data_IF_439337942000
#
_entry.id   IF_439337942000
#
_cell.length_a   1.000
_cell.length_b   1.000
_cell.length_c   1.000
_cell.angle_alpha   90.00
_cell.angle_beta   90.00
_cell.angle_gamma   90.00
#
_symmetry.space_group_name_H-M   'P 1'
#
loop_
_entity.id
_entity.type
_entity.pdbx_description
1 polymer ?
#
# COMPACT_ATOMS: atom_id res chain seq x y z
N UNK A 1 9.41 54.66 58.14
CA UNK A 1 9.12 55.61 56.37
C UNK A 1 9.56 54.58 56.00
N UNK A 2 9.24 54.56 54.59
CA UNK A 2 7.97 54.50 53.62
C UNK A 2 7.48 52.64 53.55
N UNK A 3 6.68 51.99 53.11
CA UNK A 3 5.39 52.06 52.47
C UNK A 3 5.46 52.30 50.50
N UNK A 4 5.37 51.17 49.92
CA UNK A 4 5.08 51.68 48.57
C UNK A 4 4.80 50.51 47.74
N UNK A 5 3.74 49.64 47.66
CA UNK A 5 3.05 49.48 46.19
C UNK A 5 3.39 48.24 45.74
N UNK A 6 3.21 47.32 44.98
CA UNK A 6 1.79 46.73 44.65
C UNK A 6 1.71 45.40 44.08
N UNK A 7 0.56 44.26 44.48
CA UNK A 7 -0.81 44.23 43.76
C UNK A 7 -0.12 43.70 42.17
N UNK A 8 -0.21 42.12 42.14
CA UNK A 8 -0.64 41.27 40.94
C UNK A 8 -1.18 40.04 41.50
N UNK A 9 -2.57 39.59 41.04
CA UNK A 9 -3.04 38.59 40.70
C UNK A 9 -2.59 37.64 40.24
N UNK A 10 -1.92 36.57 40.65
CA UNK A 10 -1.69 35.49 39.98
C UNK A 10 -3.02 34.41 39.40
N UNK A 11 -3.36 34.87 38.01
CA UNK A 11 -4.64 34.29 37.73
C UNK A 11 -4.22 32.61 37.52
N UNK A 12 -5.32 31.65 37.94
CA UNK A 12 -5.08 30.78 37.64
C UNK A 12 -4.85 30.54 35.51
N UNK A 13 -4.05 29.71 35.30
CA UNK A 13 -3.81 29.04 34.32
C UNK A 13 -3.84 27.61 34.22
N UNK A 14 -5.09 27.00 34.42
CA UNK A 14 -5.76 25.75 34.21
C UNK A 14 -4.92 25.17 33.10
N UNK A 15 -3.85 24.52 33.23
CA UNK A 15 -3.18 23.44 32.23
C UNK A 15 -3.75 22.38 31.84
N UNK A 16 -5.25 23.00 30.92
CA UNK A 16 -6.08 22.16 30.00
C UNK A 16 -4.56 21.51 29.60
N UNK A 17 -4.22 20.77 29.51
CA UNK A 17 -3.74 19.78 28.65
C UNK A 17 -4.42 18.94 27.12
N UNK A 18 -4.85 20.30 26.36
CA UNK A 18 -5.78 20.29 24.98
C UNK A 18 -4.35 18.74 24.09
N UNK A 19 -5.22 17.71 24.75
CA UNK A 19 -4.70 16.30 23.56
C UNK A 19 -5.22 16.86 22.24
N UNK A 20 -4.54 17.47 21.50
CA UNK A 20 -4.51 17.83 19.90
C UNK A 20 -4.90 16.53 19.33
N UNK A 21 -6.45 16.07 19.24
CA UNK A 21 -6.69 14.92 18.53
C UNK A 21 -6.66 15.30 17.11
N UNK A 22 -5.55 14.58 16.97
CA UNK A 22 -5.15 14.86 15.12
C UNK A 22 -6.16 13.47 15.13
N UNK A 23 -7.59 14.11 14.41
CA UNK A 23 -8.64 13.52 13.18
C UNK A 23 -7.95 13.48 12.69
N UNK A 24 -7.52 12.06 11.94
CA UNK A 24 -7.24 11.60 11.26
C UNK A 24 -8.35 11.15 10.20
N UNK A 25 -8.26 12.52 9.36
CA UNK A 25 -9.38 12.40 8.24
C UNK A 25 -8.89 11.50 7.35
N UNK A 26 -9.23 10.02 7.93
CA UNK A 26 -8.84 8.69 6.36
C UNK A 26 -9.92 9.27 5.50
N UNK A 27 -9.14 9.83 4.33
CA UNK A 27 -9.63 9.58 3.40
C UNK A 27 -11.13 9.02 2.31
N UNK A 28 -11.63 8.45 2.90
CA UNK A 28 -12.49 7.41 2.67
C UNK A 28 -12.14 6.89 1.03
N UNK A 29 -11.14 6.14 0.88
CA UNK A 29 -11.41 5.89 -0.55
C UNK A 29 -12.36 4.67 -0.72
N UNK A 30 -13.18 5.45 -2.17
CA UNK A 30 -14.58 4.38 -2.43
C UNK A 30 -14.10 2.86 -3.06
N UNK A 31 -13.42 1.83 -2.09
CA UNK A 31 -12.88 0.77 -2.64
C UNK A 31 -14.23 -0.13 -3.00
N UNK A 32 -15.79 -0.13 -3.11
CA UNK A 32 -16.54 -1.00 -3.40
C UNK A 32 -16.58 -0.14 -5.26
N UNK A 33 -16.68 1.21 -5.35
CA UNK A 33 -16.53 1.43 -6.41
C UNK A 33 -15.32 1.27 -7.54
N UNK A 34 -14.07 1.50 -6.93
CA UNK A 34 -12.65 0.13 -7.43
C UNK A 34 -12.96 -0.86 -7.51
N UNK A 35 -13.43 -1.66 -7.15
CA UNK A 35 -13.89 -3.24 -7.52
C UNK A 35 -14.81 -3.14 -8.46
N UNK A 36 -15.88 -2.65 -8.35
CA UNK A 36 -16.48 -2.23 -9.86
C UNK A 36 -16.25 -2.03 -10.89
N UNK A 37 -15.01 -0.77 -10.66
CA UNK A 37 -14.28 -0.80 -11.92
C UNK A 37 -13.51 -1.48 -12.46
N UNK A 38 -12.65 -2.19 -11.59
CA UNK A 38 -11.89 -3.58 -11.85
C UNK A 38 -12.89 -4.42 -12.84
N UNK A 39 -13.87 -4.87 -12.06
CA UNK A 39 -14.79 -5.83 -12.91
C UNK A 39 -14.34 -6.82 -12.49
N UNK A 40 -15.49 -8.20 -12.92
CA UNK A 40 -15.06 -9.41 -12.06
C UNK A 40 -14.09 -10.16 -12.85
N UNK A 41 -13.00 -10.95 -11.76
CA UNK A 41 -11.97 -11.92 -12.38
C UNK A 41 -11.28 -11.90 -10.83
N UNK A 42 -10.31 -13.00 -10.70
CA UNK A 42 -9.52 -13.06 -9.83
C UNK A 42 -8.60 -11.85 -9.65
N UNK A 43 -8.33 -11.43 -8.96
CA UNK A 43 -7.10 -10.31 -8.92
C UNK A 43 -6.12 -10.75 -7.73
N UNK A 44 -4.59 -10.98 -8.88
CA UNK A 44 -3.67 -11.14 -7.84
C UNK A 44 -3.00 -9.04 -8.33
N UNK A 45 -2.74 -9.17 -6.99
CA UNK A 45 -1.73 -7.70 -6.26
C UNK A 45 -0.66 -7.83 -6.00
N UNK A 46 -0.04 -6.76 -7.14
CA UNK A 46 1.62 -6.84 -7.09
C UNK A 46 2.01 -5.60 -6.24
N UNK A 47 2.99 -6.19 -5.08
CA UNK A 47 3.42 -5.03 -4.36
C UNK A 47 4.85 -5.58 -4.26
N UNK A 48 5.86 -4.29 -4.34
CA UNK A 48 6.92 -4.32 -4.40
C UNK A 48 7.67 -3.22 -3.74
N UNK A 49 8.68 -3.69 -2.70
CA UNK A 49 9.76 -2.67 -2.05
C UNK A 49 10.09 -2.03 -3.24
N UNK A 50 10.48 -0.71 -2.62
CA UNK A 50 11.12 -0.14 -3.52
C UNK A 50 12.70 0.23 -4.50
N UNK A 51 13.35 -0.75 -3.43
CA UNK A 51 15.17 -1.07 -3.45
C UNK A 51 14.80 -2.70 -4.39
N UNK A 52 13.57 -3.04 -4.97
CA UNK A 52 13.23 -4.38 -5.51
C UNK A 52 13.40 -4.27 -7.00
N UNK A 53 15.32 -5.47 -7.42
CA UNK A 53 15.73 -5.37 -8.46
C UNK A 53 14.89 -4.99 -9.84
N UNK A 54 14.46 -4.52 -10.76
CA UNK A 54 13.64 -4.60 -12.16
C UNK A 54 13.59 -5.68 -12.44
N UNK A 55 15.03 -6.76 -12.64
CA UNK A 55 14.82 -8.34 -13.33
C UNK A 55 14.35 -9.40 -12.21
N UNK A 56 14.11 -8.90 -11.31
CA UNK A 56 13.27 -9.78 -10.45
C UNK A 56 11.56 -9.88 -10.51
N UNK A 57 11.25 -8.53 -10.23
CA UNK A 57 10.07 -7.58 -10.77
C UNK A 57 9.87 -8.53 -12.34
N UNK A 58 10.44 -8.38 -13.07
CA UNK A 58 10.15 -8.96 -14.32
C UNK A 58 10.08 -10.13 -14.99
N UNK A 59 10.80 -10.87 -13.67
CA UNK A 59 10.93 -12.62 -13.58
C UNK A 59 9.43 -12.84 -12.55
N UNK A 60 9.07 -12.26 -12.08
CA UNK A 60 7.73 -12.00 -11.02
C UNK A 60 6.79 -12.35 -12.40
N UNK A 61 7.33 -11.41 -13.24
CA UNK A 61 5.93 -10.57 -14.10
C UNK A 61 5.66 -11.74 -15.38
N UNK A 62 6.74 -12.29 -15.38
CA UNK A 62 6.30 -13.22 -16.66
C UNK A 62 6.08 -14.85 -16.20
N UNK A 63 6.73 -14.66 -14.76
CA UNK A 63 5.86 -15.81 -14.53
C UNK A 63 4.43 -15.88 -14.35
N UNK A 64 3.82 -14.95 -13.78
CA UNK A 64 2.50 -14.51 -13.51
C UNK A 64 2.21 -14.88 -14.80
N UNK A 65 2.30 -14.13 -16.19
CA UNK A 65 1.86 -14.04 -17.49
C UNK A 65 1.52 -15.61 -17.98
N UNK A 66 2.96 -16.49 -17.93
CA UNK A 66 2.85 -17.96 -18.35
C UNK A 66 2.12 -18.77 -17.95
N UNK A 67 1.83 -18.95 -16.20
CA UNK A 67 1.63 -19.67 -15.27
C UNK A 67 -0.22 -19.18 -15.40
N UNK A 68 -0.59 -18.01 -14.77
CA UNK A 68 -1.87 -18.07 -14.63
C UNK A 68 -2.78 -17.94 -15.75
N UNK A 69 -4.20 -18.50 -15.71
CA UNK A 69 -5.51 -18.53 -16.56
C UNK A 69 -5.55 -17.26 -17.15
N UNK A 70 -5.78 -17.14 -18.57
CA UNK A 70 -6.45 -15.85 -18.89
C UNK A 70 -7.94 -15.42 -18.35
N UNK A 71 -7.65 -14.05 -18.07
CA UNK A 71 -8.77 -13.48 -17.31
C UNK A 71 -8.67 -13.36 -15.63
N UNK A 72 -7.58 -13.41 -15.33
CA UNK A 72 -7.02 -13.09 -13.77
C UNK A 72 -6.37 -11.76 -14.38
N UNK A 73 -6.55 -10.77 -13.50
CA UNK A 73 -6.70 -9.16 -13.13
C UNK A 73 -5.27 -9.45 -12.52
N UNK A 74 -4.22 -8.60 -13.09
CA UNK A 74 -3.15 -8.27 -12.13
C UNK A 74 -3.10 -6.85 -11.85
N UNK A 75 -3.28 -6.53 -10.45
CA UNK A 75 -3.27 -5.14 -10.19
C UNK A 75 -2.02 -4.56 -9.04
N UNK A 76 -1.69 -4.01 -9.78
CA UNK A 76 0.08 -2.92 -9.30
C UNK A 76 0.04 -1.75 -8.78
N UNK A 77 0.66 -1.45 -8.12
CA UNK A 77 0.73 -0.07 -7.67
C UNK A 77 2.37 0.36 -7.85
N UNK A 78 2.81 1.91 -7.32
CA UNK A 78 4.00 2.27 -7.56
C UNK A 78 4.40 2.73 -9.29
N UNK A 79 5.46 2.94 -9.58
CA UNK A 79 6.30 3.27 -10.85
C UNK A 79 6.75 1.58 -11.61
N UNK A 80 7.32 1.13 -10.67
CA UNK A 80 8.10 0.44 -10.61
C UNK A 80 7.47 -1.27 -11.10
N UNK A 81 6.81 -1.66 -10.45
CA UNK A 81 5.88 -2.76 -11.13
C UNK A 81 4.85 -2.77 -12.29
N UNK A 82 4.06 -1.85 -12.46
CA UNK A 82 4.00 -1.35 -13.73
C UNK A 82 4.84 -1.71 -15.49
N UNK A 83 5.54 -1.20 -15.03
CA UNK A 83 6.92 -1.46 -16.17
C UNK A 83 7.35 -2.79 -16.49
N UNK A 84 7.55 -3.58 -14.99
CA UNK A 84 8.07 -5.06 -15.52
C UNK A 84 6.89 -5.83 -15.75
N UNK A 85 5.55 -5.37 -16.44
CA UNK A 85 4.67 -6.24 -16.94
C UNK A 85 4.04 -5.63 -18.35
N UNK A 86 4.73 -4.66 -18.98
CA UNK A 86 4.73 -3.85 -19.87
C UNK A 86 4.96 -4.77 -21.42
N UNK A 87 5.46 -6.24 -21.42
CA UNK A 87 5.54 -7.48 -22.41
C UNK A 87 5.03 -8.71 -21.60
N UNK A 88 3.99 -8.44 -20.93
CA UNK A 88 2.70 -9.10 -20.30
C UNK A 88 1.90 -9.26 -21.60
N UNK A 89 1.22 -9.65 -21.78
CA UNK A 89 -0.07 -9.63 -22.72
C UNK A 89 -0.88 -10.74 -22.56
N UNK A 90 -1.04 -11.77 -21.89
CA UNK A 90 -2.06 -12.89 -21.66
C UNK A 90 -2.77 -12.28 -20.12
N UNK A 91 -2.31 -11.96 -19.73
CA UNK A 91 -2.73 -10.91 -18.06
C UNK A 91 -3.19 -9.54 -18.70
N UNK A 92 -4.63 -9.23 -17.68
CA UNK A 92 -4.74 -8.19 -18.00
C UNK A 92 -4.46 -7.07 -16.40
N UNK A 93 -3.59 -6.16 -17.15
CA UNK A 93 -2.82 -5.17 -15.76
C UNK A 93 -3.67 -3.95 -15.83
N UNK A 94 -3.47 -3.77 -14.50
CA UNK A 94 -4.16 -2.53 -14.24
C UNK A 94 -3.09 -1.71 -12.78
N UNK A 95 -2.69 -0.70 -13.44
CA UNK A 95 -2.17 0.47 -12.36
C UNK A 95 -2.90 1.04 -11.14
N UNK A 96 -2.87 1.19 -9.78
CA UNK A 96 -3.21 1.97 -9.04
C UNK A 96 -2.16 3.19 -8.66
N UNK A 97 -2.92 4.62 -9.29
CA UNK A 97 -1.93 5.40 -8.45
C UNK A 97 -1.83 6.14 -7.40
N UNK A 98 -1.49 6.38 -5.87
CA UNK A 98 -1.50 7.68 -5.06
C UNK A 98 -1.89 9.35 -5.70
N UNK A 99 -1.93 9.80 -4.21
CA UNK A 99 -1.96 11.53 -5.38
C UNK A 99 -0.60 12.33 -4.93
N UNK A 100 0.29 11.36 -4.11
CA UNK A 100 1.37 11.96 -3.89
C UNK A 100 2.81 11.20 -5.42
N UNK A 101 2.01 10.37 -6.02
CA UNK A 101 2.70 9.42 -7.10
C UNK A 101 2.38 10.31 -8.57
N UNK A 102 3.66 11.05 -9.37
CA UNK A 102 3.51 11.03 -10.60
C UNK A 102 4.05 9.84 -10.71
N UNK A 103 3.31 9.03 -11.52
CA UNK A 103 3.33 7.94 -11.91
C UNK A 103 3.24 8.33 -13.31
N UNK A 104 3.98 7.62 -14.19
CA UNK A 104 3.91 7.43 -15.93
C UNK A 104 3.28 6.25 -16.17
N UNK A 105 1.72 6.56 -16.44
CA UNK A 105 0.91 5.59 -16.47
C UNK A 105 1.55 4.50 -17.42
N UNK A 106 1.79 3.45 -17.48
CA UNK A 106 2.43 2.15 -18.55
C UNK A 106 1.19 2.03 -19.76
N UNK A 107 0.00 2.43 -19.28
CA UNK A 107 -1.27 2.45 -19.93
C UNK A 107 -2.10 3.30 -18.94
N UNK A 108 -2.31 4.15 -19.33
CA UNK A 108 -3.47 5.07 -19.06
C UNK A 108 -4.98 4.70 -19.27
N UNK A 109 -5.26 3.68 -20.18
CA UNK A 109 -6.54 3.09 -20.29
C UNK A 109 -6.95 2.40 -18.50
N UNK A 110 -6.10 1.62 -18.67
CA UNK A 110 -5.89 0.33 -16.96
C UNK A 110 -4.88 0.94 -15.85
N UNK A 111 -5.31 2.23 -15.63
CA UNK A 111 -4.97 2.84 -14.28
C UNK A 111 -5.90 4.11 -13.77
N UNK A 112 -5.58 3.43 -12.33
CA UNK A 112 -6.84 4.32 -11.85
C UNK A 112 -6.00 5.45 -10.73
N UNK A 113 -6.25 6.36 -10.58
CA UNK A 113 -5.95 7.47 -9.71
C UNK A 113 -6.46 7.13 -8.37
N UNK A 114 -6.47 6.75 -7.41
CA UNK A 114 -7.02 6.79 -6.06
C UNK A 114 -7.39 7.64 -5.40
N UNK A 115 -6.95 8.92 -5.59
CA UNK A 115 -7.19 10.18 -4.82
C UNK A 115 -6.79 10.35 -3.26
N UNK A 116 -5.62 9.14 -2.84
CA UNK A 116 -5.45 9.02 -1.37
C UNK A 116 -3.86 9.10 -1.34
N UNK A 117 -3.44 9.24 -0.09
CA UNK A 117 -2.11 8.90 0.07
C UNK A 117 -1.38 7.44 -0.36
N UNK A 118 -0.05 7.55 -0.04
CA UNK A 118 0.74 5.93 -0.78
C UNK A 118 0.24 5.00 0.43
N UNK A 119 0.18 5.53 1.58
CA UNK A 119 -0.69 4.64 2.70
C UNK A 119 -1.56 4.03 2.65
N UNK A 120 -2.46 5.05 2.25
CA UNK A 120 -3.66 4.53 1.99
C UNK A 120 -3.83 3.49 0.84
N UNK A 121 -3.22 3.62 -0.18
CA UNK A 121 -3.11 2.89 -1.34
C UNK A 121 -2.68 1.32 -0.98
N UNK A 122 -1.37 1.24 0.22
CA UNK A 122 -1.10 0.07 0.54
C UNK A 122 -2.74 -0.61 0.85
N UNK A 123 -3.28 -0.40 2.28
CA UNK A 123 -4.54 -0.55 2.78
C UNK A 123 -5.32 -1.17 1.35
N UNK A 124 -5.85 -0.47 0.96
CA UNK A 124 -6.78 -0.01 -0.59
C UNK A 124 -5.69 -1.52 -1.09
N UNK A 125 -4.96 -1.65 -1.53
CA UNK A 125 -4.15 -2.69 -2.47
C UNK A 125 -4.57 -4.32 -1.56
N UNK A 126 -4.48 -4.26 -0.56
CA UNK A 126 -4.51 -5.60 1.15
C UNK A 126 -6.05 -6.07 0.43
N UNK A 127 -6.91 -5.04 0.47
CA UNK A 127 -8.53 -5.07 0.70
C UNK A 127 -9.15 -5.32 -0.67
N UNK A 128 -8.54 -5.19 -1.88
CA UNK A 128 -9.33 -5.48 -3.17
C UNK A 128 -8.25 -7.10 -3.88
N UNK A 129 -6.86 -7.46 -3.00
CA UNK A 129 -6.29 -8.34 -3.70
C UNK A 129 -7.48 -9.68 -3.14
N UNK A 130 -7.16 -10.58 -3.90
CA UNK A 130 -7.90 -12.12 -3.89
C UNK A 130 -6.26 -13.17 -3.93
N UNK A 131 -5.25 -12.76 -4.22
CA UNK A 131 -3.88 -13.08 -3.79
C UNK A 131 -2.90 -12.08 -3.87
N UNK A 132 -2.21 -11.83 -2.77
CA UNK A 132 -1.35 -10.59 -2.74
C UNK A 132 0.35 -11.21 -3.09
N UNK A 133 1.09 -10.67 -3.95
CA UNK A 133 2.27 -11.15 -3.84
C UNK A 133 3.42 -9.99 -3.74
N UNK A 134 3.84 -10.18 -2.74
CA UNK A 134 4.59 -9.70 -2.09
C UNK A 134 6.01 -9.73 -2.26
N UNK A 135 6.92 -8.58 -3.02
CA UNK A 135 8.10 -8.59 -3.59
C UNK A 135 8.95 -7.91 -2.84
N UNK A 136 9.94 -8.32 -2.04
CA UNK A 136 11.00 -7.86 -1.31
C UNK A 136 10.50 -7.05 0.44
N UNK A 137 10.74 -6.60 1.08
CA UNK A 137 10.39 -5.88 2.30
C UNK A 137 10.77 -4.36 2.46
N UNK A 138 9.60 -3.89 2.22
CA UNK A 138 9.61 -2.51 2.82
C UNK A 138 8.47 -1.86 4.16
N UNK A 139 8.19 -0.64 4.37
CA UNK A 139 7.02 -0.88 5.40
C UNK A 139 5.57 -0.55 4.75
N UNK A 140 5.86 -0.69 3.26
CA UNK A 140 4.69 -0.31 2.23
C UNK A 140 4.01 -1.82 2.16
N UNK A 141 5.05 -2.68 1.74
CA UNK A 141 4.83 -3.91 0.97
C UNK A 141 4.32 -4.73 2.73
N UNK A 142 4.63 -4.77 4.09
CA UNK A 142 4.64 -4.72 5.07
C UNK A 142 3.13 -4.54 5.24
N UNK A 143 2.63 -2.96 5.58
CA UNK A 143 1.44 -3.06 5.59
C UNK A 143 0.04 -3.45 4.61
N UNK A 144 0.81 -3.80 3.20
CA UNK A 144 0.19 -4.34 2.11
C UNK A 144 -0.42 -5.81 2.71
N UNK A 145 0.61 -6.46 2.80
CA UNK A 145 0.74 -8.13 3.59
C UNK A 145 -0.21 -7.71 4.81
N UNK A 146 -0.30 -7.43 5.65
CA UNK A 146 -0.98 -7.70 7.18
C UNK A 146 -2.39 -7.11 7.06
N UNK A 147 -2.59 -6.22 5.98
CA UNK A 147 -4.15 -5.92 5.79
C UNK A 147 -4.30 -7.25 4.84
N UNK A 148 -4.19 -7.54 4.14
CA UNK A 148 -4.48 -9.20 3.43
C UNK A 148 -4.43 -10.13 4.26
N UNK A 149 -3.88 -10.89 4.99
CA UNK A 149 -3.06 -11.33 5.74
C UNK A 149 -4.29 -11.63 6.78
N UNK A 150 -4.80 -10.45 7.27
CA UNK A 150 -5.65 -9.88 8.41
C UNK A 150 -7.63 -10.83 7.74
N UNK A 151 -7.14 -10.49 6.60
CA UNK A 151 -8.40 -10.81 5.73
C UNK A 151 -8.77 -11.98 5.12
N UNK A 152 -7.65 -13.15 5.40
CA UNK A 152 -7.47 -14.48 5.17
C UNK A 152 -7.34 -14.58 3.37
N UNK A 153 -6.69 -13.36 3.05
CA UNK A 153 -5.86 -13.07 1.85
C UNK A 153 -4.84 -14.26 1.45
N UNK A 154 -4.83 -14.93 0.39
CA UNK A 154 -3.30 -15.50 0.01
C UNK A 154 -2.30 -14.56 -0.21
N UNK A 155 -1.26 -14.45 1.16
CA UNK A 155 0.02 -14.21 0.41
C UNK A 155 0.92 -14.69 0.31
N UNK A 156 1.80 -14.47 -0.89
CA UNK A 156 2.67 -14.93 -1.91
C UNK A 156 4.18 -14.66 -1.81
N UNK A 157 5.05 -14.81 -0.27
CA UNK A 157 6.22 -13.71 -0.19
C UNK A 157 7.21 -13.96 -1.59
N UNK A 158 8.02 -13.22 -2.03
CA UNK A 158 9.01 -13.21 -2.90
C UNK A 158 10.16 -12.36 -2.46
N UNK A 159 11.57 -13.24 -2.19
CA UNK A 159 12.15 -12.07 -1.41
C UNK A 159 13.69 -12.75 -2.11
N UNK A 160 14.39 -12.15 -2.21
CA UNK A 160 15.99 -12.91 -2.15
C UNK A 160 16.56 -13.17 -1.30
N UNK A 161 16.92 -14.48 -1.15
CA UNK A 161 17.65 -15.01 -0.24
C UNK A 161 19.08 -14.31 0.63
N UNK A 162 19.42 -13.67 -0.26
CA UNK A 162 20.46 -12.70 0.65
C UNK A 162 19.52 -11.68 1.67
N UNK A 163 18.31 -11.17 1.19
CA UNK A 163 17.79 -10.44 1.92
C UNK A 163 17.12 -10.41 3.41
N UNK A 164 16.96 -9.53 4.08
CA UNK A 164 16.54 -9.96 5.82
C UNK A 164 14.90 -10.07 5.57
N UNK A 165 14.57 -11.17 5.65
CA UNK A 165 12.74 -11.34 6.21
C UNK A 165 12.02 -10.64 6.91
N UNK A 166 13.07 -10.74 8.11
CA UNK A 166 11.99 -10.04 9.34
C UNK A 166 11.00 -8.75 9.52
N UNK A 167 11.61 -7.66 8.00
CA UNK A 167 10.84 -6.42 7.46
C UNK A 167 9.49 -6.94 7.25
N UNK A 168 9.42 -7.92 6.36
CA UNK A 168 8.15 -8.49 5.32
C UNK A 168 6.85 -8.67 5.97
N UNK A 169 7.24 -9.37 7.23
CA UNK A 169 5.98 -9.51 8.07
C UNK A 169 6.23 -9.07 9.52
N UNK A 170 5.07 -7.77 9.55
CA UNK A 170 4.96 -7.42 11.03
C UNK A 170 5.30 -8.53 12.22
N UNK A 171 4.90 -9.53 12.31
CA UNK A 171 4.56 -10.35 13.34
C UNK A 171 4.64 -11.75 13.64
N UNK A 172 5.36 -11.77 14.13
CA UNK A 172 6.56 -13.42 14.53
C UNK A 172 4.81 -14.52 14.78
N UNK A 173 3.70 -13.73 15.17
CA UNK A 173 2.39 -14.39 15.74
C UNK A 173 1.58 -14.90 15.00
N UNK A 174 1.95 -14.91 13.52
CA UNK A 174 1.73 -15.91 12.25
C UNK A 174 1.34 -16.84 11.60
N UNK A 175 2.65 -17.61 12.32
CA UNK A 175 3.50 -19.00 11.49
C UNK A 175 3.61 -20.13 13.08
N UNK A 176 2.90 -19.48 13.70
CA UNK A 176 2.84 -20.86 14.97
C UNK A 176 1.37 -21.56 14.48
#
# INVERSE_FOLDING_TARGET
SQKGFSMESETEVDATREQAQVETVTEAVDVDGLQKKLGKGTRVCVVAAADSPFALLTAVARKLDDELPAGVQVVTRGSLVPHAFEHCSKLKTFTLLCTDEDGDATDKANTFSIGASSSTLDDVIGQISDVLVAVGADPGVSRSTDVAANRGICVVPVWRSDAPVSQMFATEAQWQ
#
